data_IF_880572322306
#
_entry.id   IF_880572322306
#
_cell.length_a   1.000
_cell.length_b   1.000
_cell.length_c   1.000
_cell.angle_alpha   90.00
_cell.angle_beta   90.00
_cell.angle_gamma   90.00
#
_symmetry.space_group_name_H-M   'P 1'
#
loop_
_entity.id
_entity.type
_entity.pdbx_description
1 polymer ?
#
# COMPACT_ATOMS: atom_id res chain seq x y z
N UNK A 1 2.90 9.34 -4.64
CA UNK A 1 4.34 8.61 -4.48
C UNK A 1 4.58 8.56 -6.42
N UNK A 2 5.83 8.97 -5.99
CA UNK A 2 6.12 8.99 -8.08
C UNK A 2 6.67 7.25 -8.32
N UNK A 3 5.85 7.43 -9.87
CA UNK A 3 6.52 5.81 -9.98
C UNK A 3 5.69 4.72 -9.74
N UNK A 4 4.94 4.86 -8.72
CA UNK A 4 4.30 3.39 -8.62
C UNK A 4 3.19 2.44 -9.13
N UNK A 5 3.38 2.77 -10.65
CA UNK A 5 2.90 2.20 -11.47
C UNK A 5 3.63 1.18 -12.03
N UNK A 6 5.38 1.18 -12.17
CA UNK A 6 5.81 0.23 -12.32
C UNK A 6 6.77 -0.66 -11.31
N UNK A 7 6.08 -0.10 -10.16
CA UNK A 7 6.94 -1.09 -8.83
C UNK A 7 5.97 -2.73 -8.55
N UNK A 8 6.95 -3.19 -8.41
CA UNK A 8 6.38 -4.73 -8.02
C UNK A 8 5.49 -4.51 -6.33
N UNK A 9 4.80 -5.11 -6.38
CA UNK A 9 4.39 -5.47 -4.48
C UNK A 9 5.45 -5.09 -3.60
N UNK A 10 6.93 -5.64 -3.71
CA UNK A 10 7.49 -5.63 -2.85
C UNK A 10 8.25 -4.45 -2.86
N UNK A 11 8.96 -3.86 -3.76
CA UNK A 11 9.20 -2.72 -4.08
C UNK A 11 8.05 -1.44 -3.75
N UNK A 12 6.84 -1.67 -3.88
CA UNK A 12 5.95 -0.70 -3.34
C UNK A 12 5.81 -0.73 -2.06
N UNK A 13 5.84 -1.55 -1.12
CA UNK A 13 5.77 -1.88 0.45
C UNK A 13 7.42 -1.63 0.87
N UNK A 14 8.36 -1.52 0.19
CA UNK A 14 9.26 -0.79 0.77
C UNK A 14 9.66 0.37 0.61
N UNK A 15 8.99 1.08 -0.68
CA UNK A 15 8.95 2.55 -0.95
C UNK A 15 7.62 2.93 0.20
N UNK A 16 6.63 2.49 0.81
CA UNK A 16 5.77 2.99 1.70
C UNK A 16 6.87 3.03 2.59
N UNK A 17 7.36 2.07 2.96
CA UNK A 17 8.21 1.87 4.82
C UNK A 17 9.50 3.04 4.64
N UNK A 18 10.38 3.07 3.02
CA UNK A 18 10.85 3.59 3.76
C UNK A 18 10.61 5.91 3.70
N UNK A 19 9.37 5.82 2.97
CA UNK A 19 8.18 6.92 3.00
C UNK A 19 7.98 7.33 4.70
N UNK A 20 7.06 6.07 5.25
CA UNK A 20 6.63 6.22 6.34
C UNK A 20 7.09 6.03 7.59
N UNK A 21 8.10 4.94 7.79
CA UNK A 21 8.84 4.78 8.57
C UNK A 21 8.25 3.66 9.69
N UNK A 22 6.91 3.35 9.01
CA UNK A 22 5.93 2.01 10.07
C UNK A 22 6.26 0.61 9.21
N UNK A 23 5.26 -0.32 10.21
CA UNK A 23 5.57 -1.67 9.11
C UNK A 23 4.75 -1.45 7.73
N UNK A 24 4.84 -2.57 7.03
CA UNK A 24 4.51 -2.86 5.75
C UNK A 24 2.88 -2.38 5.52
N UNK A 25 2.04 -2.72 6.29
CA UNK A 25 0.54 -2.98 5.99
C UNK A 25 0.32 -1.14 6.72
N UNK A 26 0.68 -0.95 7.48
CA UNK A 26 0.49 0.79 7.72
C UNK A 26 1.16 1.78 7.27
N UNK A 27 2.27 1.06 6.65
CA UNK A 27 2.63 2.07 5.62
C UNK A 27 2.25 2.63 4.33
N UNK A 28 2.06 1.33 3.77
CA UNK A 28 0.73 1.31 2.79
C UNK A 28 -0.40 1.69 2.61
N UNK A 29 -1.34 1.52 4.13
CA UNK A 29 -2.22 2.30 4.05
C UNK A 29 -2.23 3.82 4.40
N UNK A 30 -1.23 4.22 4.96
CA UNK A 30 -0.58 5.64 4.18
C UNK A 30 -0.89 6.56 2.84
N UNK A 31 -0.07 5.42 2.07
CA UNK A 31 0.15 5.85 1.05
C UNK A 31 -1.20 5.24 0.39
N UNK A 32 -2.37 4.22 0.36
CA UNK A 32 -3.60 4.79 -0.16
C UNK A 32 -4.22 6.19 0.03
N UNK A 33 -4.24 6.56 1.75
CA UNK A 33 -4.97 7.67 2.20
C UNK A 33 -4.29 9.20 1.80
N UNK A 34 -3.35 9.13 1.28
CA UNK A 34 -2.57 10.20 0.89
C UNK A 34 -2.86 10.79 -0.89
N UNK A 35 -3.08 8.97 -1.37
CA UNK A 35 -3.68 9.25 -2.85
C UNK A 35 -5.26 9.21 -2.73
N UNK A 36 -5.82 9.16 -1.95
CA UNK A 36 -7.53 9.45 -1.70
C UNK A 36 -8.01 11.07 -2.01
N UNK A 37 -8.20 11.21 -3.13
CA UNK A 37 -8.79 12.58 -3.93
C UNK A 37 -9.74 11.94 -4.56
N UNK A 38 -10.02 11.34 -5.44
CA UNK A 38 -11.07 10.47 -6.15
C UNK A 38 -10.82 8.75 -6.13
N UNK A 39 -11.88 8.19 -5.78
CA UNK A 39 -12.13 6.94 -5.26
C UNK A 39 -11.99 6.32 -7.14
N UNK A 40 -11.88 6.90 -8.33
CA UNK A 40 -11.39 6.24 -9.33
C UNK A 40 -9.83 6.67 -9.54
N UNK A 41 -8.97 7.20 -8.90
CA UNK A 41 -7.73 7.42 -8.89
C UNK A 41 -6.77 6.24 -9.00
N UNK A 42 -6.05 6.32 -9.82
CA UNK A 42 -5.54 5.04 -10.32
C UNK A 42 -4.13 4.28 -8.97
N UNK A 43 -3.60 5.64 -8.81
CA UNK A 43 -2.50 5.51 -7.20
C UNK A 43 -3.82 5.27 -6.57
N UNK A 44 -4.20 5.44 -5.93
CA UNK A 44 -5.62 5.17 -4.72
C UNK A 44 -5.79 3.48 -4.91
N UNK A 45 -6.23 3.62 -6.37
CA UNK A 45 -6.65 2.01 -6.65
C UNK A 45 -5.53 0.91 -5.78
N UNK A 46 -4.21 1.15 -6.40
CA UNK A 46 -3.34 0.99 -6.13
C UNK A 46 -3.00 0.35 -5.21
N UNK A 47 -3.03 1.31 -3.86
CA UNK A 47 -2.33 1.28 -2.91
C UNK A 47 -3.15 0.58 -1.77
N UNK A 48 -4.52 0.88 -2.44
CA UNK A 48 -6.03 0.15 -1.55
C UNK A 48 -5.61 -1.40 -2.34
N UNK A 49 -5.64 -1.24 -3.16
CA UNK A 49 -5.63 -3.22 -3.52
C UNK A 49 -4.34 -3.65 -2.53
N UNK A 50 -3.24 -3.35 -2.42
CA UNK A 50 -1.86 -3.44 -2.09
C UNK A 50 -2.33 -3.71 -0.64
N UNK A 51 -2.97 -2.59 0.34
CA UNK A 51 -3.10 -2.78 1.30
C UNK A 51 -4.19 -3.92 1.87
N UNK A 52 -4.94 -3.86 1.22
CA UNK A 52 -6.18 -5.77 1.29
C UNK A 52 -5.34 -7.15 1.05
N UNK A 53 -4.76 -6.63 0.65
CA UNK A 53 -3.21 -7.94 0.27
C UNK A 53 -2.79 -8.02 1.20
N UNK A 54 -2.39 -7.45 1.93
CA UNK A 54 -1.50 -7.48 3.27
C UNK A 54 -2.18 -7.97 4.51
N UNK A 55 -3.76 -7.36 4.38
CA UNK A 55 -4.35 -7.66 5.53
C UNK A 55 -4.68 -9.18 5.55
N UNK A 56 -5.24 -9.45 4.14
CA UNK A 56 -5.42 -10.66 4.10
C UNK A 56 -4.32 -12.05 4.65
N UNK A 57 -3.29 -11.74 4.40
CA UNK A 57 -2.30 -12.24 4.85
C UNK A 57 -1.93 -12.23 5.70
N UNK A 58 -2.07 -11.03 6.77
CA UNK A 58 -1.78 -11.36 7.89
C UNK A 58 -2.99 -11.83 9.24
N UNK A 59 -4.18 -11.62 8.48
CA UNK A 59 -5.62 -12.68 8.44
C UNK A 59 -5.29 -14.09 8.77
N UNK A 60 -4.48 -14.86 7.46
CA UNK A 60 -4.20 -16.34 7.39
C UNK A 60 -3.06 -16.98 8.58
N UNK A 61 -2.40 -16.04 9.27
CA UNK A 61 -1.56 -16.06 10.29
C UNK A 61 -2.28 -16.71 11.69
N UNK A 62 -3.45 -16.12 11.67
CA UNK A 62 -4.12 -16.19 13.22
C UNK A 62 -5.14 -17.84 13.60
N UNK A 63 -4.07 -18.74 13.48
CA UNK A 63 -4.62 -19.95 12.97
C UNK A 63 -3.97 -21.21 14.05
#
# INVERSE_FOLDING_TARGET
>A
MEDWDILTEAEAIEAAIGRHGEDGTTSVAYCALESWGDRGDPEYQFWFALFLKLTEREHVGWA
#
